data_IF_470618356638
#
_entry.id   IF_470618356638
#
_cell.length_a   1.000
_cell.length_b   1.000
_cell.length_c   1.000
_cell.angle_alpha   90.00
_cell.angle_beta   90.00
_cell.angle_gamma   90.00
#
_symmetry.space_group_name_H-M   'P 1'
#
loop_
_entity.id
_entity.type
_entity.pdbx_description
1 polymer ?
#
# COMPACT_ATOMS: atom_id res chain seq x y z
N UNK A 1 -31.11 -21.15 1.92
CA UNK A 1 -30.40 -19.82 1.94
C UNK A 1 -30.63 -19.10 3.12
N UNK A 2 -32.09 -18.29 2.75
CA UNK A 2 -32.69 -17.22 3.91
C UNK A 2 -32.20 -17.59 5.58
N UNK A 3 -32.21 -18.72 6.17
CA UNK A 3 -31.99 -19.18 7.10
C UNK A 3 -30.88 -18.94 7.22
N UNK A 4 -29.71 -19.16 6.74
CA UNK A 4 -27.97 -18.67 6.94
C UNK A 4 -27.99 -17.24 6.69
N UNK A 5 -28.58 -16.83 6.09
CA UNK A 5 -28.52 -15.21 5.43
C UNK A 5 -28.82 -14.31 6.80
N UNK A 6 -30.11 -15.04 7.26
CA UNK A 6 -30.53 -14.10 8.80
C UNK A 6 -29.22 -14.43 9.70
N UNK A 7 -29.00 -15.42 9.75
CA UNK A 7 -27.87 -15.73 11.00
C UNK A 7 -26.30 -15.12 10.65
N UNK A 8 -25.87 -14.67 9.18
CA UNK A 8 -24.62 -14.06 9.36
C UNK A 8 -25.29 -12.58 9.79
N UNK A 9 -26.41 -12.11 9.02
CA UNK A 9 -26.95 -10.40 9.12
C UNK A 9 -26.77 -10.22 10.89
N UNK A 10 -27.27 -11.59 11.75
CA UNK A 10 -27.24 -11.29 13.39
C UNK A 10 -26.16 -10.99 13.84
N UNK A 11 -24.84 -12.06 13.12
CA UNK A 11 -23.80 -12.24 13.69
C UNK A 11 -22.99 -10.71 13.16
N UNK A 12 -23.11 -10.16 12.72
CA UNK A 12 -22.57 -9.06 11.72
C UNK A 12 -22.84 -7.96 12.43
N UNK A 13 -24.73 -8.36 12.89
CA UNK A 13 -24.88 -6.74 13.88
C UNK A 13 -24.06 -6.94 14.96
N UNK A 14 -23.88 -7.70 15.96
CA UNK A 14 -23.39 -8.60 16.85
C UNK A 14 -22.03 -7.75 16.93
N UNK A 15 -21.34 -7.60 15.98
CA UNK A 15 -19.97 -7.39 15.76
C UNK A 15 -19.60 -5.77 15.94
N UNK A 16 -21.10 -5.39 15.29
CA UNK A 16 -20.56 -4.26 14.91
C UNK A 16 -21.13 -2.84 16.37
N UNK A 17 -22.42 -3.61 16.95
CA UNK A 17 -22.21 -3.05 18.35
C UNK A 17 -21.28 -3.33 19.07
N UNK A 18 -20.71 -4.44 19.12
CA UNK A 18 -19.23 -4.62 19.99
C UNK A 18 -18.50 -3.82 19.80
N UNK A 19 -18.24 -3.05 18.52
CA UNK A 19 -17.37 -2.21 17.79
C UNK A 19 -17.45 -1.08 18.31
N UNK A 20 -18.65 -0.89 18.13
CA UNK A 20 -19.42 1.08 18.18
C UNK A 20 -19.19 1.23 20.15
N UNK A 21 -18.97 -0.05 20.67
CA UNK A 21 -18.68 0.03 22.35
C UNK A 21 -17.47 0.14 22.65
N UNK A 22 -16.34 0.39 21.57
CA UNK A 22 -15.08 0.65 21.62
C UNK A 22 -14.36 1.61 22.77
N UNK A 23 -13.73 1.32 23.35
CA UNK A 23 -13.03 2.09 24.51
C UNK A 23 -12.38 3.38 23.32
N UNK A 24 -13.24 4.89 23.73
CA UNK A 24 -13.12 6.11 23.09
C UNK A 24 -11.31 6.77 23.07
N UNK A 25 -10.94 6.22 21.98
CA UNK A 25 -9.21 6.30 22.22
C UNK A 25 -9.33 7.76 21.49
N UNK A 26 -9.22 8.52 22.48
CA UNK A 26 -9.33 10.20 21.54
C UNK A 26 -7.62 10.30 21.35
N UNK A 27 -7.45 10.79 19.92
CA UNK A 27 -6.39 11.35 19.54
C UNK A 27 -5.82 12.33 19.91
N UNK A 28 -5.51 12.47 21.08
CA UNK A 28 -4.16 13.80 21.54
C UNK A 28 -2.93 13.47 22.21
N UNK A 29 -2.00 14.30 21.70
CA UNK A 29 -0.57 14.29 21.54
C UNK A 29 -0.35 14.26 23.16
N UNK A 30 1.12 13.77 23.43
CA UNK A 30 2.17 13.50 23.96
C UNK A 30 2.16 13.25 25.78
N UNK A 31 3.13 12.92 26.17
CA UNK A 31 3.33 11.24 26.76
C UNK A 31 3.43 10.89 28.14
N UNK A 32 2.01 10.50 28.70
CA UNK A 32 2.17 9.77 29.66
C UNK A 32 2.08 8.41 30.22
N UNK A 33 2.10 7.44 29.95
CA UNK A 33 1.22 6.25 29.62
C UNK A 33 0.78 6.02 31.29
N UNK A 34 -1.01 6.14 31.28
CA UNK A 34 -2.00 6.03 31.93
C UNK A 34 -1.74 3.80 31.51
N UNK A 35 -0.82 3.34 32.07
CA UNK A 35 -0.45 1.88 31.53
C UNK A 35 -1.85 1.11 32.50
N UNK A 36 -2.89 0.89 31.72
CA UNK A 36 -3.59 -0.08 31.59
C UNK A 36 -2.83 -1.54 32.65
N UNK A 37 -2.81 -1.69 33.19
CA UNK A 37 -1.87 -2.80 34.36
C UNK A 37 -2.34 -4.37 33.26
N UNK A 38 -3.56 -4.11 33.09
CA UNK A 38 -3.74 -5.29 32.15
C UNK A 38 -3.59 -5.46 30.51
N UNK A 39 -3.31 -4.21 30.04
CA UNK A 39 -2.36 -3.91 28.54
C UNK A 39 -1.19 -4.68 28.36
N UNK A 40 -0.96 -5.50 27.64
CA UNK A 40 0.14 -6.27 27.49
C UNK A 40 0.80 -5.48 26.71
N UNK A 41 2.23 -5.29 26.83
CA UNK A 41 3.03 -4.13 26.20
C UNK A 41 2.89 -4.72 24.59
N UNK A 42 2.47 -3.57 23.67
CA UNK A 42 1.68 -4.01 22.56
C UNK A 42 3.25 -3.45 21.61
N UNK A 43 3.87 -4.39 21.96
CA UNK A 43 5.63 -4.62 21.22
C UNK A 43 4.72 -4.33 19.65
N UNK A 44 5.48 -3.63 18.79
CA UNK A 44 4.63 -3.28 17.21
C UNK A 44 5.09 -4.33 16.77
N UNK A 45 3.96 -5.30 15.78
CA UNK A 45 3.59 -6.49 15.52
C UNK A 45 4.88 -6.93 14.23
N UNK A 46 4.80 -5.61 13.77
CA UNK A 46 6.40 -5.50 12.80
C UNK A 46 7.14 -4.34 13.21
N UNK A 47 8.47 -5.28 12.71
CA UNK A 47 9.74 -4.32 13.22
C UNK A 47 9.40 -2.94 12.41
N UNK A 48 10.21 -1.73 13.14
CA UNK A 48 9.87 -0.80 12.39
C UNK A 48 10.56 -0.78 11.00
N UNK A 49 9.74 0.21 9.45
CA UNK A 49 10.03 -0.09 8.95
C UNK A 49 11.62 1.03 8.61
N UNK A 50 12.20 0.36 7.74
CA UNK A 50 13.83 0.75 7.27
C UNK A 50 13.62 1.75 6.67
N UNK A 51 14.97 2.89 6.34
CA UNK A 51 14.84 4.05 5.99
C UNK A 51 14.86 3.58 3.77
N UNK A 52 15.22 2.37 4.14
CA UNK A 52 15.22 1.75 2.16
C UNK A 52 14.16 0.96 1.94
N UNK A 53 13.27 0.57 3.05
CA UNK A 53 11.90 0.10 3.09
C UNK A 53 11.00 1.42 2.24
N UNK A 54 11.24 2.47 2.88
CA UNK A 54 10.51 3.48 3.23
C UNK A 54 10.68 4.77 1.37
N UNK A 55 12.22 4.46 1.20
CA UNK A 55 12.33 4.49 -0.14
C UNK A 55 11.99 3.67 -1.25
N UNK A 56 12.17 2.31 -1.38
CA UNK A 56 11.33 1.85 -1.76
C UNK A 56 9.73 1.99 -2.52
N UNK A 57 9.20 2.13 -1.64
CA UNK A 57 7.54 2.53 -1.53
C UNK A 57 7.15 3.80 -2.17
N UNK A 58 8.40 4.70 -1.53
CA UNK A 58 7.94 5.75 -2.14
C UNK A 58 8.76 5.60 -4.10
N UNK A 59 9.27 5.26 -4.63
CA UNK A 59 9.91 5.19 -6.00
C UNK A 59 8.36 4.28 -6.54
N UNK A 60 8.06 3.65 -6.18
CA UNK A 60 7.33 2.29 -6.42
C UNK A 60 5.48 2.99 -6.74
N UNK A 61 5.54 3.87 -5.25
CA UNK A 61 4.38 5.18 -5.50
C UNK A 61 4.48 5.90 -6.65
N UNK A 62 5.80 6.45 -6.87
CA UNK A 62 6.17 7.43 -7.97
C UNK A 62 5.45 7.12 -9.20
N UNK A 63 6.13 5.78 -9.19
CA UNK A 63 6.25 5.36 -10.82
C UNK A 63 4.67 4.70 -10.83
N UNK A 64 3.93 4.03 -10.06
CA UNK A 64 2.67 3.91 -10.54
C UNK A 64 1.85 4.92 -10.95
N UNK A 65 2.35 6.31 -9.78
CA UNK A 65 1.67 7.69 -10.42
C UNK A 65 1.45 7.75 -11.97
N UNK A 66 3.15 7.77 -12.05
CA UNK A 66 3.20 7.80 -13.70
C UNK A 66 2.72 6.95 -14.51
N UNK A 67 2.69 5.85 -14.45
CA UNK A 67 2.09 4.80 -15.16
C UNK A 67 0.67 4.95 -15.42
N UNK A 68 -0.01 5.10 -14.54
CA UNK A 68 -1.72 5.47 -14.26
C UNK A 68 -1.83 7.04 -15.05
N UNK A 69 -0.71 8.06 -15.11
CA UNK A 69 -0.95 9.27 -16.01
C UNK A 69 -0.62 9.00 -16.95
N UNK A 70 0.11 8.21 -17.95
CA UNK A 70 0.96 8.12 -19.26
C UNK A 70 -0.09 6.91 -19.99
N UNK A 71 -0.23 6.31 -19.30
CA UNK A 71 -0.42 4.36 -20.35
C UNK A 71 -1.81 4.19 -19.98
N UNK A 72 -2.71 4.89 -19.10
CA UNK A 72 -3.38 3.87 -17.67
C UNK A 72 -3.24 2.72 -17.21
N UNK A 73 -2.59 2.65 -16.73
CA UNK A 73 -1.77 1.47 -15.98
C UNK A 73 -3.03 2.01 -14.62
N UNK A 74 -3.84 0.38 -13.95
CA UNK A 74 -4.68 0.19 -12.92
C UNK A 74 -4.39 -0.07 -11.75
N UNK A 75 -4.58 0.37 -10.62
CA UNK A 75 -4.21 -0.56 -9.26
C UNK A 75 -4.88 -1.85 -9.46
N UNK A 76 -4.35 -2.95 -9.14
CA UNK A 76 -5.18 -4.44 -8.54
C UNK A 76 -4.37 -5.02 -7.21
N UNK A 77 -5.11 -5.75 -6.76
CA UNK A 77 -4.77 -6.62 -5.74
C UNK A 77 -4.55 -8.12 -6.20
N UNK A 78 -3.67 -8.43 -5.81
CA UNK A 78 -3.55 -9.75 -6.51
C UNK A 78 -3.02 -10.60 -4.56
N UNK A 79 -3.79 -11.67 -4.13
CA UNK A 79 -3.99 -12.57 -2.45
C UNK A 79 -2.64 -12.78 -1.92
N UNK A 80 -1.84 -13.25 -3.05
CA UNK A 80 -0.81 -13.30 -2.58
C UNK A 80 1.14 -12.77 -2.74
N UNK A 81 0.65 -11.88 -3.45
CA UNK A 81 1.66 -10.67 -4.05
C UNK A 81 1.39 -9.25 -3.05
N UNK A 82 -0.48 -9.13 -3.07
CA UNK A 82 -0.35 -7.84 -2.53
C UNK A 82 -0.63 -7.08 -3.64
N UNK A 83 -0.91 -5.69 -3.35
CA UNK A 83 -1.09 -4.27 -4.02
C UNK A 83 -0.26 -4.62 -5.75
N UNK A 84 -0.92 -4.58 -7.22
CA UNK A 84 -0.22 -5.05 -8.13
C UNK A 84 -0.38 -3.60 -8.87
N UNK A 85 0.62 -3.56 -9.96
CA UNK A 85 0.18 -2.63 -10.64
C UNK A 85 -0.18 -3.22 -12.46
N UNK A 86 -1.30 -3.49 -12.77
CA UNK A 86 -1.80 -3.66 -14.32
C UNK A 86 -1.20 -2.66 -14.96
N UNK A 87 -0.45 -3.17 -16.28
CA UNK A 87 -0.35 -2.27 -17.17
C UNK A 87 -0.53 -2.95 -18.61
N UNK A 88 -1.46 -2.84 -19.59
CA UNK A 88 -2.61 -3.46 -20.66
C UNK A 88 -3.16 -4.30 -20.03
N UNK A 89 -3.44 -4.66 -18.57
CA UNK A 89 -4.31 -5.71 -18.51
C UNK A 89 -3.07 -6.91 -17.72
N UNK A 90 -1.93 -6.82 -17.72
CA UNK A 90 -1.50 -7.38 -17.15
C UNK A 90 -0.35 -6.97 -15.93
N UNK A 91 -0.21 -7.99 -14.97
CA UNK A 91 1.02 -7.33 -14.02
C UNK A 91 1.93 -6.88 -14.55
N UNK A 92 2.63 -6.10 -13.64
CA UNK A 92 4.01 -5.32 -13.52
C UNK A 92 5.28 -6.26 -12.91
N UNK A 93 5.23 -7.55 -12.58
CA UNK A 93 6.18 -8.01 -12.05
C UNK A 93 7.54 -7.66 -11.96
N UNK A 94 8.04 -7.28 -13.45
CA UNK A 94 8.89 -6.85 -13.02
C UNK A 94 9.86 -5.57 -12.86
N UNK A 95 9.18 -4.79 -12.51
CA UNK A 95 8.88 -3.45 -11.60
C UNK A 95 9.75 -3.50 -10.20
N UNK A 96 9.39 -4.52 -9.57
CA UNK A 96 10.01 -4.69 -7.92
C UNK A 96 11.92 -4.90 -8.01
N UNK A 97 12.37 -6.14 -9.27
CA UNK A 97 13.65 -5.91 -9.06
C UNK A 97 14.52 -4.59 -9.81
N UNK A 98 13.85 -4.15 -10.44
CA UNK A 98 14.51 -2.57 -10.92
C UNK A 98 14.80 -1.29 -9.76
N UNK A 99 13.68 -1.61 -8.97
CA UNK A 99 13.54 -0.57 -8.19
C UNK A 99 14.62 -1.02 -7.00
N UNK A 100 14.73 -2.20 -6.67
CA UNK A 100 16.02 -2.65 -5.91
C UNK A 100 17.17 -2.67 -6.10
N UNK A 101 17.38 -2.60 -7.48
CA UNK A 101 18.66 -2.48 -8.02
C UNK A 101 18.97 -0.88 -8.06
N UNK A 102 18.30 -0.11 -8.19
CA UNK A 102 18.20 1.47 -7.78
C UNK A 102 18.94 1.64 -6.40
N UNK A 103 17.93 1.08 -5.70
CA UNK A 103 18.44 1.22 -4.26
C UNK A 103 19.58 0.79 -3.53
N UNK A 104 19.97 -0.90 -3.98
CA UNK A 104 21.35 -1.48 -3.41
C UNK A 104 22.59 -0.72 -4.31
N UNK A 105 22.49 -0.35 -5.81
CA UNK A 105 23.60 -0.11 -6.60
C UNK A 105 23.39 1.00 -6.73
N UNK A 106 22.16 2.26 -6.68
CA UNK A 106 22.14 3.34 -6.99
C UNK A 106 22.49 3.31 -8.56
N UNK A 107 22.20 2.54 -9.45
CA UNK A 107 21.70 1.97 -10.63
C UNK A 107 20.38 2.68 -11.26
N UNK A 108 20.34 3.69 -12.42
CA UNK A 108 18.99 3.99 -12.53
C UNK A 108 18.87 3.43 -14.10
N UNK A 109 19.38 3.16 -14.66
CA UNK A 109 19.70 2.29 -15.79
C UNK A 109 18.46 1.22 -15.92
N UNK A 110 18.62 0.05 -15.58
CA UNK A 110 17.20 -0.66 -15.23
C UNK A 110 16.15 -0.36 -15.16
N UNK A 111 15.50 0.47 -14.09
CA UNK A 111 14.75 1.03 -14.16
C UNK A 111 14.03 2.16 -15.06
N UNK A 112 14.80 3.23 -15.68
CA UNK A 112 14.72 3.91 -17.23
C UNK A 112 14.36 3.09 -18.23
N UNK A 113 14.88 1.92 -18.48
CA UNK A 113 14.93 0.79 -19.71
C UNK A 113 13.42 0.18 -19.45
N UNK A 114 12.62 0.19 -18.35
CA UNK A 114 11.62 -0.31 -18.29
C UNK A 114 10.66 0.45 -18.24
N UNK A 115 10.77 2.00 -17.91
CA UNK A 115 9.93 2.80 -17.88
C UNK A 115 9.35 3.17 -19.07
N UNK A 116 10.60 2.84 -20.40
CA UNK A 116 10.79 3.67 -21.57
C UNK A 116 10.25 2.32 -22.32
N UNK A 117 10.12 0.83 -22.01
CA UNK A 117 9.53 0.00 -22.98
C UNK A 117 8.13 0.23 -22.29
N UNK A 118 7.81 0.13 -21.23
CA UNK A 118 5.85 -0.21 -21.03
C UNK A 118 5.70 1.95 -21.77
N UNK A 119 6.21 2.61 -22.01
CA UNK A 119 5.66 3.94 -22.51
C UNK A 119 5.17 5.00 -21.21
N UNK A 120 5.57 4.72 -19.93
CA UNK A 120 5.81 5.44 -18.81
C UNK A 120 6.77 6.77 -19.18
N UNK A 121 6.16 7.74 -19.03
CA UNK A 121 6.83 8.97 -19.00
C UNK A 121 6.75 9.50 -17.83
N UNK A 122 8.08 9.73 -16.97
CA UNK A 122 8.21 9.93 -15.48
C UNK A 122 7.83 11.87 -15.19
N UNK A 123 7.77 12.21 -16.79
CA UNK A 123 7.36 13.73 -17.20
C UNK A 123 6.41 14.15 -18.13
N UNK A 124 5.30 14.89 -17.14
CA UNK A 124 4.16 15.25 -18.39
C UNK A 124 4.74 16.39 -19.01
N UNK A 125 4.84 16.53 -20.49
CA UNK A 125 4.91 17.39 -21.14
C UNK A 125 4.00 18.59 -20.90
N UNK A 126 4.09 19.54 -19.83
CA UNK A 126 3.65 20.69 -19.86
C UNK A 126 3.04 21.32 -21.79
N UNK A 127 1.95 21.10 -21.81
CA UNK A 127 1.17 21.95 -23.48
C UNK A 127 0.57 23.37 -22.48
N UNK A 128 1.28 24.04 -22.94
CA UNK A 128 1.13 25.27 -22.74
C UNK A 128 -0.36 25.70 -24.09
N UNK A 129 -1.36 26.02 -23.66
CA UNK A 129 -2.36 26.80 -24.67
C UNK A 129 -2.57 27.88 -24.86
#
# INVERSE_FOLDING_TARGET
>A
SAALAARLTAELAREEAAAAAGPQAAATSDPDPLRDDRALPLFPLQPPRTGRELLADHITAMVCCAAMDTVGAVPGLDWLDGPTLLVGGARATDLPPQVLTLIEDGDPAGLRTWLTRQGIRPEKPVRLA
#
